data_IF_610893917167
#
_entry.id   IF_610893917167
#
_cell.length_a   1.000
_cell.length_b   1.000
_cell.length_c   1.000
_cell.angle_alpha   90.00
_cell.angle_beta   90.00
_cell.angle_gamma   90.00
#
_symmetry.space_group_name_H-M   'P 1'
#
loop_
_entity.id
_entity.type
_entity.pdbx_description
1 polymer ?
#
# COMPACT_ATOMS: atom_id res chain seq x y z
N UNK A 1 11.07 10.62 -21.31
CA UNK A 1 10.29 11.04 -20.10
C UNK A 1 9.35 12.36 -20.60
N UNK A 2 7.77 12.13 -20.79
CA UNK A 2 6.52 12.67 -21.24
C UNK A 2 6.56 13.62 -19.46
N UNK A 3 6.59 14.91 -19.57
CA UNK A 3 6.53 16.42 -18.93
C UNK A 3 4.66 16.30 -19.04
N UNK A 4 3.67 15.74 -18.25
CA UNK A 4 2.37 16.34 -18.15
C UNK A 4 2.32 17.62 -17.39
N UNK A 5 1.81 18.70 -17.68
CA UNK A 5 1.74 19.38 -16.40
C UNK A 5 0.12 19.58 -16.34
N UNK A 6 0.45 19.05 -15.25
CA UNK A 6 -1.03 18.39 -14.47
C UNK A 6 -1.45 19.47 -13.33
N UNK A 7 -2.49 20.32 -13.44
CA UNK A 7 -2.74 21.50 -12.17
C UNK A 7 -4.82 20.69 -11.85
N UNK A 8 -4.16 20.10 -10.09
CA UNK A 8 -5.30 20.33 -9.49
C UNK A 8 -5.58 21.07 -8.73
N UNK A 9 -7.15 21.22 -9.01
CA UNK A 9 -7.54 22.38 -8.43
C UNK A 9 -8.74 21.89 -7.31
N UNK A 10 -8.46 22.59 -6.34
CA UNK A 10 -9.64 22.52 -5.18
C UNK A 10 -10.49 23.41 -5.25
N UNK A 11 -11.83 23.10 -5.40
CA UNK A 11 -13.15 24.42 -5.75
C UNK A 11 -12.69 25.99 -5.28
N UNK A 12 -11.94 25.92 -6.84
CA UNK A 12 -11.99 27.62 -7.15
C UNK A 12 -12.92 27.81 -8.45
N UNK A 13 -13.96 28.93 -7.99
CA UNK A 13 -14.67 29.36 -9.14
C UNK A 13 -14.10 30.13 -10.57
N UNK A 14 -12.76 29.79 -10.64
CA UNK A 14 -12.36 30.08 -11.78
C UNK A 14 -10.66 29.86 -11.83
N UNK A 15 -9.84 29.43 -12.51
CA UNK A 15 -8.49 29.04 -12.88
C UNK A 15 -7.80 29.92 -14.24
N UNK A 16 -6.61 30.09 -13.78
CA UNK A 16 -5.76 30.86 -15.24
C UNK A 16 -5.32 29.83 -15.52
N UNK A 17 -5.40 29.40 -16.76
CA UNK A 17 -4.11 28.42 -17.21
C UNK A 17 -3.54 29.38 -18.66
N UNK A 18 -1.60 29.53 -17.95
CA UNK A 18 -0.77 30.33 -18.92
C UNK A 18 -0.15 29.04 -19.77
N UNK A 19 0.24 29.53 -21.22
CA UNK A 19 0.59 28.45 -22.18
C UNK A 19 2.14 29.22 -22.05
N UNK A 20 3.04 28.28 -21.05
CA UNK A 20 4.12 28.56 -21.12
C UNK A 20 4.87 28.64 -22.34
N UNK A 21 5.51 29.25 -23.36
CA UNK A 21 5.79 29.61 -24.58
C UNK A 21 6.49 30.93 -24.96
N UNK A 22 7.82 30.92 -25.38
CA UNK A 22 8.49 32.16 -26.71
C UNK A 22 8.13 32.47 -27.32
N UNK A 23 7.10 31.92 -27.57
CA UNK A 23 6.30 32.25 -29.25
C UNK A 23 5.43 33.63 -29.09
N UNK A 24 6.15 34.75 -30.01
CA UNK A 24 5.73 36.37 -30.20
C UNK A 24 4.17 36.86 -30.51
N UNK A 25 3.04 35.23 -31.46
CA UNK A 25 2.24 35.69 -31.91
C UNK A 25 1.11 35.72 -31.25
N UNK A 26 -0.10 35.58 -31.79
CA UNK A 26 -1.54 34.72 -31.52
C UNK A 26 -1.37 33.75 -30.95
N UNK A 27 -1.81 33.51 -30.09
CA UNK A 27 -2.07 32.24 -28.93
C UNK A 27 -3.60 32.14 -29.08
N UNK A 28 -3.73 30.47 -29.52
CA UNK A 28 -5.48 30.24 -29.68
C UNK A 28 -5.67 28.58 -29.12
N UNK A 29 -6.28 28.55 -28.08
CA UNK A 29 -6.71 27.55 -27.09
C UNK A 29 -7.58 26.45 -27.91
N UNK A 30 -7.57 25.21 -27.28
CA UNK A 30 -8.75 24.03 -27.73
C UNK A 30 -8.94 23.40 -26.26
N UNK A 31 -9.83 22.68 -26.03
CA UNK A 31 -9.92 21.86 -25.03
C UNK A 31 -10.52 20.47 -25.95
N UNK A 32 -10.14 19.53 -25.16
CA UNK A 32 -10.57 17.89 -25.69
C UNK A 32 -9.99 18.07 -26.91
N UNK A 33 -9.49 19.07 -27.78
CA UNK A 33 -9.42 18.89 -29.52
C UNK A 33 -10.19 20.13 -30.18
N UNK A 34 -11.65 20.25 -29.41
CA UNK A 34 -12.70 21.68 -29.22
C UNK A 34 -11.66 23.21 -29.62
N UNK A 35 -12.24 24.08 -30.20
CA UNK A 35 -11.48 25.21 -30.22
C UNK A 35 -12.57 25.76 -29.04
N UNK A 36 -11.64 26.75 -28.44
CA UNK A 36 -12.14 27.80 -27.37
C UNK A 36 -12.36 29.30 -27.48
N UNK A 37 -13.39 30.23 -27.84
CA UNK A 37 -13.46 31.05 -27.94
C UNK A 37 -14.26 31.61 -26.80
N UNK A 38 -14.28 33.45 -26.68
CA UNK A 38 -14.57 34.20 -25.44
C UNK A 38 -15.75 33.62 -25.50
N UNK A 39 -16.91 33.61 -23.91
CA UNK A 39 -17.73 33.51 -23.18
C UNK A 39 -17.43 34.18 -21.99
N UNK A 40 -19.34 33.70 -21.62
CA UNK A 40 -19.45 34.49 -20.21
C UNK A 40 -18.70 33.59 -19.13
N UNK A 41 -18.27 32.21 -20.02
CA UNK A 41 -17.65 31.14 -18.64
C UNK A 41 -15.76 31.25 -19.31
N UNK A 42 -15.31 31.50 -20.21
CA UNK A 42 -14.37 31.71 -20.93
C UNK A 42 -13.62 33.35 -21.05
N UNK A 43 -12.35 32.93 -20.97
CA UNK A 43 -11.81 34.61 -21.13
C UNK A 43 -10.46 34.32 -22.13
N UNK A 44 -9.43 34.47 -22.97
CA UNK A 44 -8.45 33.98 -23.31
C UNK A 44 -7.88 35.93 -23.28
N UNK A 45 -7.22 36.16 -22.61
CA UNK A 45 -6.07 37.03 -22.41
C UNK A 45 -4.87 37.19 -23.02
N UNK A 46 -4.17 37.60 -23.81
CA UNK A 46 -3.03 37.40 -24.88
C UNK A 46 -2.77 35.63 -24.37
N UNK A 47 -2.23 35.10 -23.76
CA UNK A 47 -1.40 33.82 -23.69
C UNK A 47 -2.13 33.17 -22.69
N UNK A 48 -2.94 33.23 -21.72
CA UNK A 48 -3.64 33.51 -20.67
C UNK A 48 -5.04 32.87 -21.02
N UNK A 49 -5.63 31.72 -20.48
CA UNK A 49 -6.96 31.37 -20.78
C UNK A 49 -7.88 31.50 -19.11
N UNK A 50 -8.68 31.95 -19.21
CA UNK A 50 -9.13 31.89 -17.65
C UNK A 50 -10.23 31.18 -18.18
N UNK A 51 -10.84 30.33 -17.13
CA UNK A 51 -11.95 29.70 -16.99
C UNK A 51 -12.68 29.25 -15.67
N UNK A 52 -14.16 29.82 -16.23
CA UNK A 52 -14.85 29.94 -14.84
C UNK A 52 -16.03 28.73 -14.69
N UNK A 53 -16.96 28.96 -13.08
CA UNK A 53 -17.92 28.19 -12.93
C UNK A 53 -17.86 26.43 -13.48
N UNK A 54 -16.21 26.14 -12.93
CA UNK A 54 -15.89 25.06 -13.27
C UNK A 54 -16.88 23.50 -12.84
N UNK A 55 -16.82 22.62 -14.20
CA UNK A 55 -18.18 21.66 -13.31
C UNK A 55 -17.55 20.45 -14.16
N UNK A 56 -17.71 18.59 -14.19
CA UNK A 56 -16.85 17.97 -14.47
C UNK A 56 -16.67 18.04 -16.07
N UNK A 57 -17.69 18.28 -16.98
CA UNK A 57 -17.27 18.60 -18.58
C UNK A 57 -15.91 19.40 -18.89
N UNK A 58 -15.96 20.37 -17.51
CA UNK A 58 -14.62 21.09 -17.54
C UNK A 58 -13.38 20.69 -17.75
N UNK A 59 -13.36 19.41 -17.23
CA UNK A 59 -12.18 18.97 -17.19
C UNK A 59 -11.23 18.06 -18.30
N UNK A 60 -9.94 17.74 -18.77
CA UNK A 60 -9.48 17.49 -19.49
C UNK A 60 -8.43 17.95 -20.00
N UNK A 61 -8.14 17.99 -21.01
CA UNK A 61 -6.47 18.50 -22.05
C UNK A 61 -6.91 20.33 -22.59
N UNK A 62 -6.34 21.03 -21.85
CA UNK A 62 -6.40 22.56 -22.45
C UNK A 62 -5.01 22.25 -23.00
N UNK A 63 -5.38 22.97 -24.57
CA UNK A 63 -4.10 23.23 -25.25
C UNK A 63 -3.84 24.09 -26.04
N UNK A 64 -2.67 25.05 -26.17
CA UNK A 64 -2.28 26.15 -26.96
C UNK A 64 -1.55 26.05 -27.54
N UNK A 65 -1.94 26.86 -28.98
CA UNK A 65 -1.13 26.80 -30.53
C UNK A 65 -0.89 28.08 -30.96
N UNK A 66 -0.06 28.31 -31.82
CA UNK A 66 0.16 29.57 -32.59
C UNK A 66 0.83 29.03 -34.06
N UNK A 67 -0.01 29.57 -34.72
CA UNK A 67 0.66 29.60 -36.23
C UNK A 67 0.18 28.09 -36.63
N UNK A 68 -0.83 26.96 -35.67
CA UNK A 68 -1.38 25.34 -36.50
C UNK A 68 -0.23 24.68 -35.46
N UNK A 69 0.89 25.21 -35.01
CA UNK A 69 1.70 24.22 -34.01
C UNK A 69 1.46 24.35 -32.46
N UNK A 70 1.47 22.87 -31.99
CA UNK A 70 1.02 22.97 -30.36
C UNK A 70 2.27 23.55 -30.14
N UNK A 71 2.23 24.72 -29.21
CA UNK A 71 2.88 25.10 -27.90
C UNK A 71 3.08 24.67 -26.83
N UNK A 72 2.44 24.13 -26.13
CA UNK A 72 2.41 23.80 -24.67
C UNK A 72 0.88 23.46 -24.19
N UNK A 73 0.67 22.20 -23.74
CA UNK A 73 -0.97 21.49 -22.80
C UNK A 73 -0.52 21.86 -21.22
N UNK A 74 -2.00 21.65 -20.72
CA UNK A 74 -2.47 21.48 -19.37
C UNK A 74 -3.69 20.78 -19.39
N UNK A 75 -3.44 19.51 -18.63
CA UNK A 75 -4.62 18.62 -18.27
C UNK A 75 -5.31 19.15 -16.93
N UNK A 76 -6.33 19.60 -17.07
CA UNK A 76 -7.20 20.15 -16.47
C UNK A 76 -7.80 19.03 -15.50
N UNK A 77 -7.89 18.66 -13.77
CA UNK A 77 -8.23 17.49 -12.85
C UNK A 77 -9.29 18.41 -11.97
N UNK A 78 -10.88 18.38 -12.26
CA UNK A 78 -11.49 18.69 -10.94
C UNK A 78 -11.49 17.45 -9.56
N UNK A 79 -11.47 17.89 -8.54
CA UNK A 79 -11.74 17.41 -7.03
C UNK A 79 -13.15 17.58 -6.34
N UNK A 80 -13.56 16.33 -6.59
CA UNK A 80 -14.71 16.66 -6.10
C UNK A 80 -14.76 16.23 -4.60
N UNK A 81 -14.82 17.40 -3.77
CA UNK A 81 -14.93 17.24 -2.22
C UNK A 81 -16.53 16.34 -1.71
N UNK A 82 -16.81 15.27 -1.72
CA UNK A 82 -17.60 14.51 -1.33
C UNK A 82 -18.17 15.22 -0.28
N UNK A 83 -18.95 15.56 0.22
CA UNK A 83 -19.75 16.60 1.34
C UNK A 83 -19.92 15.34 2.43
N UNK A 84 -18.67 15.16 3.19
CA UNK A 84 -18.90 14.44 4.13
C UNK A 84 -20.04 14.04 4.63
N UNK A 85 -20.67 13.13 4.62
CA UNK A 85 -22.18 12.33 4.94
C UNK A 85 -21.26 11.44 5.50
N UNK A 86 -20.74 11.47 7.05
CA UNK A 86 -20.03 11.06 8.43
C UNK A 86 -20.63 9.21 8.22
N UNK A 87 -20.20 9.08 7.66
CA UNK A 87 -20.81 7.81 8.03
C UNK A 87 -19.36 6.81 8.84
N UNK A 88 -19.52 6.62 10.33
CA UNK A 88 -18.66 6.19 10.81
C UNK A 88 -17.79 4.90 10.85
N UNK A 89 -18.35 4.18 9.70
CA UNK A 89 -17.69 3.03 9.32
C UNK A 89 -16.64 2.86 8.12
N UNK A 90 -16.48 4.01 7.76
CA UNK A 90 -15.45 4.40 6.35
C UNK A 90 -14.71 4.82 6.76
N UNK A 91 -13.35 3.59 7.01
CA UNK A 91 -12.22 3.56 6.83
C UNK A 91 -11.80 4.00 4.94
N UNK A 92 -11.94 4.91 4.96
CA UNK A 92 -10.80 5.65 3.47
C UNK A 92 -9.33 5.34 3.24
N UNK A 93 -8.99 5.02 4.54
CA UNK A 93 -7.22 4.44 3.97
C UNK A 93 -6.81 3.43 3.56
N UNK A 94 -6.39 3.38 2.44
CA UNK A 94 -5.79 2.60 1.60
C UNK A 94 -4.96 1.79 2.48
N UNK A 95 -5.36 0.32 3.33
CA UNK A 95 -4.33 -0.68 3.79
C UNK A 95 -3.04 -0.67 3.49
N UNK A 96 -1.99 -0.75 3.84
CA UNK A 96 -0.87 -0.45 3.67
C UNK A 96 0.11 -0.88 4.76
N UNK A 97 0.45 -2.39 4.51
CA UNK A 97 1.73 -3.19 5.01
C UNK A 97 3.10 -3.30 4.96
N UNK A 98 3.44 -3.82 5.57
CA UNK A 98 5.24 -3.73 5.41
C UNK A 98 5.70 -5.29 6.32
N UNK A 99 6.62 -6.04 5.19
CA UNK A 99 6.58 -7.26 5.53
C UNK A 99 8.11 -7.26 6.51
N UNK A 100 8.84 -5.91 6.41
CA UNK A 100 10.08 -6.19 7.28
C UNK A 100 10.32 -4.46 7.61
N UNK A 101 11.43 -4.48 8.21
CA UNK A 101 12.00 -2.86 8.85
C UNK A 101 12.76 -2.11 7.35
N UNK A 102 12.31 -2.72 6.29
CA UNK A 102 13.18 -2.37 5.22
C UNK A 102 12.46 -1.09 4.66
N UNK A 103 11.77 -0.58 4.87
CA UNK A 103 10.80 0.54 4.47
C UNK A 103 9.91 0.37 3.07
N UNK A 104 9.99 -1.26 2.43
CA UNK A 104 9.16 -1.46 1.60
C UNK A 104 7.37 -2.20 2.12
N UNK A 105 6.36 -0.76 1.59
CA UNK A 105 5.54 -0.48 1.94
C UNK A 105 4.35 -1.14 0.95
N UNK A 106 3.65 -2.59 1.82
CA UNK A 106 2.92 -2.71 0.32
C UNK A 106 1.10 -2.57 0.72
N UNK A 107 0.83 -1.18 0.00
CA UNK A 107 -0.49 -1.15 -0.12
C UNK A 107 -1.37 -1.98 -0.93
N UNK A 108 -2.90 -2.05 -0.60
CA UNK A 108 -3.91 -3.13 -1.46
C UNK A 108 -5.12 -2.20 -1.59
N UNK A 109 -5.85 -2.21 -2.49
CA UNK A 109 -7.08 -1.70 -2.54
C UNK A 109 -7.58 -1.98 -3.31
N UNK A 110 -9.21 -2.26 -3.69
CA UNK A 110 -9.75 -2.80 -4.83
C UNK A 110 -10.44 -1.89 -5.67
N UNK A 111 -10.26 -1.06 -6.48
CA UNK A 111 -11.10 -0.17 -6.85
C UNK A 111 -12.66 -0.52 -7.52
N UNK A 112 -13.29 -0.36 -6.40
CA UNK A 112 -15.04 -0.59 -7.17
C UNK A 112 -15.73 0.20 -7.84
N UNK A 113 -15.12 1.09 -8.20
CA UNK A 113 -15.47 2.45 -9.36
C UNK A 113 -14.50 3.11 -9.82
N UNK A 114 -13.18 2.78 -9.92
CA UNK A 114 -11.92 4.13 -10.54
C UNK A 114 -11.45 2.92 -11.27
N UNK A 115 -11.35 3.54 -12.87
CA UNK A 115 -10.79 2.74 -13.60
C UNK A 115 -8.79 2.87 -13.77
N UNK A 116 -8.36 4.18 -13.07
CA UNK A 116 -6.78 4.42 -12.68
C UNK A 116 -6.75 5.02 -11.47
N UNK A 117 -6.01 4.79 -10.58
CA UNK A 117 -5.40 5.55 -9.94
C UNK A 117 -3.93 5.92 -9.38
N UNK A 118 -3.49 7.05 -9.13
CA UNK A 118 -2.91 7.91 -8.82
C UNK A 118 -2.26 7.87 -7.19
N UNK A 119 -1.21 7.00 -6.45
CA UNK A 119 -0.53 7.19 -5.37
C UNK A 119 0.13 8.26 -5.02
N UNK A 120 -0.04 9.27 -4.31
CA UNK A 120 1.16 10.36 -3.84
C UNK A 120 1.61 10.21 -2.31
N UNK A 121 2.76 9.67 -2.24
CA UNK A 121 3.29 9.89 -0.91
C UNK A 121 3.90 10.93 -0.48
N UNK A 122 2.87 11.61 0.35
CA UNK A 122 3.48 12.46 1.35
C UNK A 122 4.01 12.35 2.44
N UNK A 123 5.74 12.99 2.72
CA UNK A 123 6.39 12.74 4.05
C UNK A 123 6.01 13.79 5.04
N UNK A 124 5.05 13.46 5.65
CA UNK A 124 5.34 13.91 7.04
C UNK A 124 6.05 14.26 8.18
N UNK A 125 6.58 14.70 8.56
CA UNK A 125 7.74 15.15 9.54
C UNK A 125 6.87 15.11 10.68
N UNK A 126 7.59 14.14 11.63
CA UNK A 126 7.13 14.06 13.30
C UNK A 126 8.08 14.66 13.89
N UNK A 127 7.67 15.95 15.10
CA UNK A 127 8.89 16.33 15.89
C UNK A 127 8.67 15.79 17.25
N UNK A 128 8.99 15.35 17.83
CA UNK A 128 9.58 14.23 19.06
C UNK A 128 10.34 15.15 20.08
N UNK A 129 10.67 15.48 20.55
CA UNK A 129 11.94 15.88 21.81
C UNK A 129 13.14 16.01 21.11
N UNK A 130 13.13 17.03 20.41
CA UNK A 130 14.63 17.76 19.49
C UNK A 130 15.63 17.01 18.94
N UNK A 131 15.20 15.65 18.93
CA UNK A 131 16.00 14.36 17.93
C UNK A 131 15.07 14.54 16.58
N UNK A 132 16.15 15.29 15.63
CA UNK A 132 15.94 14.55 14.31
C UNK A 132 15.94 13.06 14.23
N UNK A 133 14.68 12.59 13.95
CA UNK A 133 14.34 10.97 13.51
C UNK A 133 14.69 11.00 12.43
N UNK A 134 15.55 11.09 11.95
CA UNK A 134 16.06 10.82 10.00
C UNK A 134 15.69 9.04 10.28
N UNK A 135 15.49 9.05 9.43
CA UNK A 135 15.03 7.40 9.50
C UNK A 135 13.71 6.62 10.04
N UNK A 136 13.07 5.91 9.43
CA UNK A 136 12.25 4.69 10.21
C UNK A 136 10.79 4.46 11.05
N UNK A 137 10.02 5.57 10.47
CA UNK A 137 8.66 5.35 10.83
C UNK A 137 7.81 4.79 9.21
N UNK A 138 8.70 4.16 9.07
CA UNK A 138 7.74 2.54 7.95
C UNK A 138 6.34 2.23 8.88
N UNK A 139 5.07 3.06 8.90
CA UNK A 139 4.02 2.71 10.14
C UNK A 139 4.63 1.13 10.48
N UNK A 140 5.33 1.48 12.32
CA UNK A 140 5.52 0.60 12.58
C UNK A 140 4.37 -0.50 13.51
N UNK A 141 3.20 0.03 13.32
CA UNK A 141 1.98 -0.45 13.76
C UNK A 141 1.36 -1.84 13.04
N UNK A 142 1.48 -1.91 11.71
CA UNK A 142 1.42 -3.18 11.14
C UNK A 142 2.34 -3.79 10.54
N UNK A 143 3.44 -4.22 11.14
CA UNK A 143 4.44 -5.45 10.65
C UNK A 143 3.50 -6.25 10.95
N UNK A 144 3.34 -7.26 9.51
CA UNK A 144 2.97 -8.61 8.92
C UNK A 144 3.92 -9.27 8.16
N UNK A 145 4.82 -10.46 9.42
CA UNK A 145 5.93 -10.82 8.63
C UNK A 145 4.99 -12.35 8.06
N UNK A 146 5.64 -12.44 6.80
CA UNK A 146 5.06 -13.74 6.30
C UNK A 146 5.21 -15.17 7.14
N UNK A 147 4.12 -16.11 6.46
CA UNK A 147 4.24 -17.36 7.32
C UNK A 147 5.69 -17.95 7.35
N UNK A 148 6.03 -18.82 8.43
CA UNK A 148 7.41 -19.41 9.05
C UNK A 148 7.44 -20.50 7.86
N UNK A 149 8.52 -21.02 7.78
CA UNK A 149 8.55 -22.27 6.83
C UNK A 149 9.09 -23.59 7.93
N UNK A 150 8.26 -24.65 7.88
CA UNK A 150 8.53 -25.64 8.70
C UNK A 150 9.26 -26.55 7.93
N UNK A 151 10.02 -26.93 8.22
CA UNK A 151 10.87 -28.06 8.15
C UNK A 151 10.65 -29.32 8.30
N UNK A 152 10.93 -29.84 9.67
CA UNK A 152 10.68 -30.73 9.71
C UNK A 152 10.22 -31.39 11.41
N UNK A 153 9.69 -32.19 12.00
CA UNK A 153 9.58 -32.74 13.11
C UNK A 153 10.86 -34.13 13.37
N UNK A 154 11.40 -33.74 14.34
CA UNK A 154 12.47 -34.59 15.20
C UNK A 154 11.82 -35.58 16.47
N UNK A 155 11.92 -36.58 16.45
CA UNK A 155 11.63 -37.64 17.88
C UNK A 155 12.69 -37.14 18.80
N UNK A 156 12.07 -36.30 19.94
CA UNK A 156 12.79 -36.35 21.04
C UNK A 156 11.92 -36.63 22.57
N UNK A 157 12.74 -37.41 23.65
CA UNK A 157 12.76 -38.49 24.50
C UNK A 157 11.19 -37.86 24.76
N UNK A 158 10.91 -36.36 25.32
CA UNK A 158 9.86 -36.15 25.31
C UNK A 158 9.10 -35.22 24.40
N UNK A 159 8.95 -35.61 23.34
CA UNK A 159 8.06 -35.09 22.32
C UNK A 159 8.41 -35.11 20.63
N UNK A 160 7.46 -34.07 20.29
CA UNK A 160 8.34 -34.13 18.75
C UNK A 160 8.89 -32.73 19.02
N UNK A 161 9.68 -32.46 18.18
CA UNK A 161 10.55 -31.36 18.46
C UNK A 161 10.40 -30.73 16.96
N UNK A 162 9.33 -29.68 16.81
CA UNK A 162 9.10 -28.89 15.71
C UNK A 162 10.20 -27.83 14.82
N UNK A 163 11.03 -28.03 13.88
CA UNK A 163 12.42 -27.31 13.17
C UNK A 163 11.28 -26.36 12.31
N UNK A 164 11.78 -25.25 12.59
CA UNK A 164 11.05 -24.30 11.60
C UNK A 164 11.90 -22.99 11.52
N UNK A 165 11.95 -22.59 10.31
CA UNK A 165 13.01 -21.14 10.34
C UNK A 165 11.62 -19.91 9.91
N UNK A 166 12.59 -18.58 9.99
CA UNK A 166 11.89 -17.24 9.58
C UNK A 166 11.59 -17.43 7.86
N UNK A 167 10.50 -17.03 7.46
CA UNK A 167 10.30 -16.57 6.20
C UNK A 167 11.32 -16.02 5.56
N UNK A 168 12.19 -16.19 4.32
CA UNK A 168 12.65 -15.85 3.63
C UNK A 168 13.05 -14.34 3.47
N UNK A 169 11.87 -13.96 3.44
CA UNK A 169 11.05 -12.21 3.24
C UNK A 169 11.53 -11.23 4.85
N UNK A 170 11.86 -12.23 5.86
CA UNK A 170 11.99 -11.54 6.86
C UNK A 170 13.58 -10.99 7.52
N UNK A 171 13.62 -10.12 8.16
CA UNK A 171 14.90 -8.99 8.66
C UNK A 171 15.64 -10.25 9.27
N UNK A 172 16.85 -9.88 8.43
CA UNK A 172 18.56 -10.17 9.41
C UNK A 172 19.12 -9.53 10.12
N UNK A 173 19.74 -9.71 10.66
CA UNK A 173 20.37 -10.78 11.61
C UNK A 173 19.21 -11.40 12.66
N UNK A 174 18.34 -12.85 12.19
CA UNK A 174 17.70 -12.80 13.13
C UNK A 174 17.33 -13.46 15.05
N UNK A 175 19.26 -13.12 15.31
CA UNK A 175 19.61 -12.20 16.65
C UNK A 175 19.01 -11.31 16.85
N UNK A 176 18.51 -10.48 16.13
CA UNK A 176 18.64 -8.97 15.87
C UNK A 176 16.82 -8.82 15.86
N UNK A 177 16.32 -9.24 14.66
CA UNK A 177 14.88 -9.68 14.68
C UNK A 177 14.43 -11.04 14.94
N UNK A 178 13.74 -11.31 16.30
CA UNK A 178 13.54 -12.78 16.30
C UNK A 178 12.03 -12.81 16.13
N UNK A 179 11.20 -13.88 15.97
CA UNK A 179 10.00 -13.99 15.37
C UNK A 179 9.36 -14.74 16.91
N UNK A 180 8.15 -14.23 17.00
CA UNK A 180 7.64 -15.59 17.75
C UNK A 180 6.69 -16.33 16.85
N UNK A 181 6.38 -17.34 17.13
CA UNK A 181 5.36 -18.51 16.41
C UNK A 181 4.12 -18.81 17.07
N UNK A 182 3.02 -19.38 16.49
CA UNK A 182 2.20 -20.08 17.39
C UNK A 182 1.78 -21.40 16.12
N UNK A 183 1.40 -22.34 16.79
CA UNK A 183 1.31 -23.68 16.06
C UNK A 183 -0.24 -24.23 16.56
N UNK A 184 -0.79 -24.44 15.66
CA UNK A 184 -1.98 -25.49 15.64
C UNK A 184 -2.09 -27.06 15.56
N UNK A 185 -2.38 -27.86 15.78
CA UNK A 185 -2.79 -28.99 15.25
C UNK A 185 -3.05 -29.82 15.80
N UNK A 186 -3.29 -31.16 14.97
CA UNK A 186 -4.36 -31.78 14.86
C UNK A 186 -3.51 -33.28 15.60
N UNK A 187 -4.85 -34.10 16.58
CA UNK A 187 -4.60 -35.21 17.09
C UNK A 187 -4.72 -36.29 16.67
N UNK A 188 -4.19 -37.59 16.07
CA UNK A 188 -4.45 -38.66 15.51
C UNK A 188 -5.82 -39.25 16.06
N UNK A 189 -5.78 -39.66 17.15
CA UNK A 189 -6.70 -40.38 18.29
C UNK A 189 -8.36 -39.73 18.33
N UNK A 190 -8.67 -38.16 18.19
CA UNK A 190 -9.66 -37.73 18.45
C UNK A 190 -10.21 -36.47 17.34
N UNK A 191 -9.23 -36.34 16.72
CA UNK A 191 -9.37 -34.90 16.01
C UNK A 191 -9.47 -33.50 16.30
N UNK A 192 -9.01 -33.82 18.02
CA UNK A 192 -9.36 -32.17 18.70
C UNK A 192 -7.85 -31.93 18.19
N UNK A 193 -8.34 -30.68 17.89
CA UNK A 193 -6.78 -29.28 17.39
C UNK A 193 -6.64 -28.69 19.03
N UNK A 194 -5.37 -28.53 19.02
CA UNK A 194 -4.72 -27.69 19.93
C UNK A 194 -4.02 -26.43 19.44
N UNK A 195 -3.95 -25.60 20.10
CA UNK A 195 -3.13 -24.14 19.48
C UNK A 195 -2.06 -24.08 20.74
N UNK A 196 -1.10 -23.51 20.43
CA UNK A 196 0.21 -23.07 21.24
C UNK A 196 1.12 -21.91 20.87
N UNK A 197 0.98 -21.02 21.56
CA UNK A 197 1.82 -20.32 20.88
C UNK A 197 3.25 -19.71 21.96
N UNK A 198 4.42 -19.73 20.75
CA UNK A 198 5.78 -19.48 21.65
C UNK A 198 6.58 -18.23 21.37
N UNK A 199 7.68 -18.35 22.12
CA UNK A 199 8.58 -17.07 21.90
C UNK A 199 10.12 -17.86 22.13
N UNK A 200 10.78 -17.61 21.48
CA UNK A 200 11.72 -18.78 20.83
C UNK A 200 12.53 -19.43 21.99
N UNK A 201 12.16 -20.59 21.94
CA UNK A 201 13.69 -21.10 22.35
C UNK A 201 13.52 -22.70 22.20
N UNK A 202 12.79 -23.86 22.07
CA UNK A 202 12.50 -25.07 22.02
C UNK A 202 11.13 -25.75 22.12
N UNK A 203 10.47 -25.79 21.01
CA UNK A 203 8.76 -26.31 21.06
C UNK A 203 8.74 -27.81 21.10
N UNK A 204 7.98 -28.43 22.20
CA UNK A 204 7.65 -30.00 21.96
C UNK A 204 6.52 -30.21 21.93
N UNK A 205 6.32 -30.87 21.08
CA UNK A 205 4.58 -31.42 20.35
C UNK A 205 4.22 -32.52 20.80
N UNK A 206 3.07 -32.75 21.21
CA UNK A 206 2.38 -33.49 21.07
C UNK A 206 3.08 -35.20 20.54
N UNK A 207 3.28 -36.52 20.70
CA UNK A 207 3.87 -37.28 19.83
C UNK A 207 2.55 -38.10 18.90
N UNK A 208 1.59 -37.62 19.35
CA UNK A 208 0.75 -38.15 18.39
C UNK A 208 -0.18 -37.02 17.44
N UNK A 209 0.30 -36.12 17.01
CA UNK A 209 -0.44 -35.09 15.89
C UNK A 209 -0.59 -36.23 14.60
N UNK A 210 -1.68 -35.63 13.70
CA UNK A 210 -1.86 -36.04 12.40
C UNK A 210 -1.12 -35.03 11.40
N UNK A 211 -1.37 -33.79 11.82
CA UNK A 211 -1.42 -32.48 11.16
C UNK A 211 -0.99 -31.47 11.89
N UNK A 212 -0.13 -30.10 11.29
CA UNK A 212 0.43 -28.90 12.07
C UNK A 212 -0.02 -28.32 10.64
N UNK A 213 -0.07 -26.46 11.45
CA UNK A 213 0.10 -25.42 10.95
C UNK A 213 0.72 -24.36 11.97
N UNK A 214 1.53 -23.03 10.97
CA UNK A 214 2.32 -22.39 11.78
C UNK A 214 2.02 -20.91 11.56
N UNK A 215 1.71 -19.98 11.97
CA UNK A 215 2.20 -18.78 12.05
C UNK A 215 3.10 -17.92 12.19
N UNK A 216 3.74 -16.93 12.05
CA UNK A 216 4.50 -16.09 12.74
C UNK A 216 4.88 -14.35 13.33
N UNK A 217 5.13 -13.79 14.32
CA UNK A 217 4.45 -12.81 14.48
C UNK A 217 6.10 -11.89 14.87
N UNK A 218 6.01 -10.82 15.39
CA UNK A 218 7.10 -9.94 15.92
C UNK A 218 6.97 -9.55 17.28
N UNK A 219 7.68 -10.27 18.32
CA UNK A 219 6.93 -10.01 19.54
C UNK A 219 7.37 -9.62 20.23
N UNK A 220 7.98 -7.77 19.86
CA UNK A 220 8.39 -6.80 20.70
C UNK A 220 7.51 -5.26 20.26
N UNK A 221 6.41 -5.31 19.15
CA UNK A 221 6.19 -4.27 18.62
C UNK A 221 4.90 -4.25 18.30
N UNK A 222 4.02 -5.10 19.05
CA UNK A 222 2.36 -5.66 19.28
C UNK A 222 1.86 -6.18 17.77
N UNK A 223 2.54 -6.21 16.91
CA UNK A 223 2.82 -6.82 15.21
C UNK A 223 0.87 -7.72 14.75
N UNK A 224 1.25 -7.74 13.81
CA UNK A 224 -0.38 -8.81 13.41
C UNK A 224 0.70 -9.93 13.53
N UNK A 225 -0.34 -11.17 13.53
CA UNK A 225 0.02 -12.57 13.53
C UNK A 225 0.10 -12.76 11.56
N UNK A 226 1.12 -13.36 11.32
CA UNK A 226 0.99 -13.85 9.63
C UNK A 226 0.17 -14.40 9.79
N UNK A 227 -0.53 -14.62 8.08
CA UNK A 227 -1.81 -15.85 7.98
C UNK A 227 -0.71 -17.41 7.82
N UNK A 228 -1.73 -18.30 8.40
CA UNK A 228 -1.20 -19.84 8.22
C UNK A 228 -1.01 -20.00 7.63
N UNK A 229 0.46 -20.83 7.72
CA UNK A 229 0.64 -21.74 6.50
C UNK A 229 -0.42 -22.93 6.28
N UNK A 230 0.07 -23.56 5.07
CA UNK A 230 -0.99 -24.90 4.47
C UNK A 230 -0.83 -25.74 5.66
N UNK A 231 -1.57 -26.93 5.90
CA UNK A 231 -1.76 -27.61 6.51
C UNK A 231 -0.59 -28.89 6.18
N UNK A 232 0.12 -29.38 6.82
CA UNK A 232 1.37 -30.36 6.99
C UNK A 232 0.93 -32.14 7.65
N UNK A 233 1.23 -32.87 7.06
CA UNK A 233 0.51 -34.40 7.44
C UNK A 233 2.05 -34.66 8.36
N UNK A 234 1.92 -35.57 9.46
CA UNK A 234 2.99 -36.18 9.86
C UNK A 234 2.68 -37.56 9.83
N UNK A 235 3.32 -37.95 8.47
CA UNK A 235 2.77 -39.20 7.90
C UNK A 235 4.30 -40.43 8.19
N UNK A 236 5.37 -39.94 9.21
CA UNK A 236 6.44 -40.84 9.96
C UNK A 236 7.14 -40.04 10.78
N UNK A 237 7.58 -40.37 11.78
CA UNK A 237 8.32 -39.58 12.89
C UNK A 237 9.95 -39.70 12.43
N UNK A 238 10.60 -40.70 11.72
CA UNK A 238 11.99 -41.13 11.04
C UNK A 238 12.53 -40.21 9.74
N UNK A 239 11.33 -40.27 9.34
CA UNK A 239 11.86 -39.62 7.48
C UNK A 239 10.39 -38.76 7.38
N UNK A 240 10.95 -37.33 7.19
CA UNK A 240 10.88 -36.43 6.42
C UNK A 240 10.36 -36.42 5.20
N UNK A 241 8.50 -36.07 5.45
CA UNK A 241 8.00 -34.69 4.74
C UNK A 241 6.68 -34.62 5.80
N UNK A 242 6.54 -33.11 6.15
CA UNK A 242 5.10 -32.22 6.36
C UNK A 242 4.82 -32.01 5.59
#
# INVERSE_FOLDING_TARGET
YFHLNINFINFCYYVSLACDTQFMGTVTWKHNGGKIDNSLYTRINKRNLTLKQLDSPSAGNYTCWGEGTLLDHTYLVLLEEEEEQYNEEITDFIPCTVKTYSCSIICSWKPDDFQVARIQLERTQLFVNNIYIYFLLCSVFEVLPDPPKILNCTQDPNGLRLNIEPPSSWAKPHSYFPLAYEVEYELKHNGKVGQFSWISKRLLLPKSISRLRARSQDPYINSLWSHWTAWRDVINVDLVVC
#
